data_IF_347268132401
#
_entry.id   IF_347268132401
#
_cell.length_a   1.000
_cell.length_b   1.000
_cell.length_c   1.000
_cell.angle_alpha   90.00
_cell.angle_beta   90.00
_cell.angle_gamma   90.00
#
_symmetry.space_group_name_H-M   'P 1'
#
loop_
_entity.id
_entity.type
_entity.pdbx_description
1 polymer ?
#
# COMPACT_ATOMS: atom_id res chain seq x y z
N UNK A 1 17.71 0.92 1.21
CA UNK A 1 17.24 0.89 0.04
C UNK A 1 18.28 1.82 -0.72
N UNK A 2 18.20 3.49 -0.94
CA UNK A 2 18.42 4.32 -0.99
C UNK A 2 20.17 3.79 -0.87
N UNK A 3 20.32 4.04 0.37
CA UNK A 3 22.19 4.13 0.30
C UNK A 3 22.63 2.76 -0.66
N UNK A 4 22.14 1.28 -0.06
CA UNK A 4 22.65 -0.36 -0.77
C UNK A 4 22.29 -0.15 -2.14
N UNK A 5 21.49 0.78 -2.78
CA UNK A 5 21.70 0.71 -4.63
C UNK A 5 22.71 1.95 -4.71
N UNK A 6 23.18 2.43 -4.22
CA UNK A 6 24.10 3.99 -4.41
C UNK A 6 25.18 3.06 -4.30
N UNK A 7 25.71 2.42 -3.46
CA UNK A 7 26.60 1.76 -2.86
C UNK A 7 26.64 0.49 -3.74
N UNK A 8 26.16 -0.13 -4.07
CA UNK A 8 26.16 -1.42 -4.92
C UNK A 8 26.27 -0.84 -6.89
N UNK A 9 26.32 0.06 -6.79
CA UNK A 9 26.44 1.22 -8.35
C UNK A 9 25.08 0.57 -9.23
N UNK A 10 25.77 0.82 -10.27
CA UNK A 10 24.98 0.02 -11.60
C UNK A 10 24.98 -1.31 -11.89
N UNK A 11 24.15 -2.07 -11.91
CA UNK A 11 24.22 -3.68 -12.45
C UNK A 11 25.04 -3.48 -13.74
N UNK A 12 25.73 -4.18 -14.07
CA UNK A 12 26.22 -4.50 -15.38
C UNK A 12 25.30 -5.11 -16.29
N UNK A 13 25.35 -3.99 -17.65
CA UNK A 13 24.63 -4.11 -18.65
C UNK A 13 23.18 -3.39 -18.72
N UNK A 14 23.22 -2.83 -17.47
CA UNK A 14 22.19 -1.88 -17.25
C UNK A 14 21.53 -1.08 -18.23
N UNK A 15 20.14 -1.22 -18.31
CA UNK A 15 18.99 -0.17 -19.03
C UNK A 15 18.07 0.26 -18.69
N UNK A 16 18.20 1.65 -19.46
CA UNK A 16 16.82 2.19 -18.60
C UNK A 16 15.65 3.01 -19.40
N UNK A 17 15.07 1.73 -20.57
CA UNK A 17 14.43 1.97 -21.84
C UNK A 17 12.69 2.68 -21.01
N UNK A 18 12.66 2.31 -20.38
CA UNK A 18 11.26 2.78 -19.40
C UNK A 18 9.91 1.72 -19.41
N UNK A 19 8.74 1.81 -19.22
CA UNK A 19 7.78 0.86 -19.65
C UNK A 19 7.67 1.04 -21.32
N UNK A 20 8.24 -0.07 -21.73
CA UNK A 20 7.28 0.18 -23.21
C UNK A 20 6.44 -0.57 -24.24
N UNK A 21 5.79 -1.12 -22.55
CA UNK A 21 4.57 -1.72 -23.30
C UNK A 21 3.46 -1.18 -22.36
N UNK A 22 2.48 -1.04 -22.77
CA UNK A 22 1.07 -0.39 -21.77
C UNK A 22 0.73 -1.04 -21.09
N UNK A 23 1.02 -2.39 -20.62
CA UNK A 23 0.64 -3.18 -19.40
C UNK A 23 1.58 -2.73 -18.24
N UNK A 24 3.28 -2.87 -19.14
CA UNK A 24 3.88 -2.02 -17.88
C UNK A 24 3.36 -0.46 -17.19
N UNK A 25 3.20 0.37 -18.03
CA UNK A 25 3.14 1.65 -18.12
C UNK A 25 1.77 1.67 -16.83
N UNK A 26 0.32 1.21 -17.36
CA UNK A 26 -0.38 0.91 -16.14
C UNK A 26 -0.70 0.00 -15.28
N UNK A 27 0.47 -0.54 -15.02
CA UNK A 27 0.98 -1.92 -14.05
C UNK A 27 1.65 -0.42 -13.07
N UNK A 28 2.40 0.05 -13.77
CA UNK A 28 3.69 1.00 -12.96
C UNK A 28 2.66 2.37 -12.38
N UNK A 29 1.54 2.80 -13.29
CA UNK A 29 0.46 3.80 -12.98
C UNK A 29 -0.16 3.47 -11.66
N UNK A 30 -0.91 2.49 -11.83
CA UNK A 30 -1.94 2.02 -10.71
C UNK A 30 -0.56 1.74 -9.42
N UNK A 31 0.32 1.31 -9.32
CA UNK A 31 1.26 0.80 -8.48
C UNK A 31 1.83 2.31 -7.42
N UNK A 32 1.74 3.23 -8.42
CA UNK A 32 1.96 4.41 -7.60
C UNK A 32 0.38 4.74 -6.95
N UNK A 33 -0.65 5.02 -7.60
CA UNK A 33 -2.02 5.07 -7.32
C UNK A 33 -2.45 4.30 -5.86
N UNK A 34 -1.79 3.49 -5.83
CA UNK A 34 -1.97 1.97 -4.65
C UNK A 34 -1.15 3.12 -3.08
N UNK A 35 0.30 3.21 -3.86
CA UNK A 35 0.91 3.65 -2.82
C UNK A 35 0.65 5.09 -2.04
N UNK A 36 0.08 5.77 -2.92
CA UNK A 36 -0.73 7.12 -2.67
C UNK A 36 -1.75 7.15 -1.98
N UNK A 37 -2.47 6.16 -1.85
CA UNK A 37 -3.79 5.81 -1.72
C UNK A 37 -3.97 5.43 -0.51
N UNK A 38 -3.63 6.14 0.41
CA UNK A 38 -3.80 6.32 1.62
C UNK A 38 -4.65 7.44 2.08
N UNK A 39 -5.49 8.00 0.96
CA UNK A 39 -6.09 8.81 1.23
C UNK A 39 -7.76 9.02 1.94
N UNK A 40 -8.20 7.55 1.55
CA UNK A 40 -9.39 7.09 2.27
C UNK A 40 -9.69 7.15 4.17
N UNK A 41 -8.52 7.65 4.61
CA UNK A 41 -8.65 7.68 5.99
C UNK A 41 -8.20 9.17 6.50
N UNK A 42 -8.49 10.11 5.82
CA UNK A 42 -7.64 11.09 5.81
C UNK A 42 -8.98 12.04 7.15
N UNK A 43 -10.27 11.70 6.61
CA UNK A 43 -11.28 11.76 7.30
C UNK A 43 -11.10 11.72 9.03
N UNK A 44 -11.01 10.11 9.25
CA UNK A 44 -10.92 9.69 10.19
C UNK A 44 -9.29 10.46 11.09
N UNK A 45 -8.34 10.41 10.47
CA UNK A 45 -7.26 11.43 11.13
C UNK A 45 -7.31 12.56 11.20
N UNK A 46 -8.23 13.26 10.33
CA UNK A 46 -8.89 14.76 10.80
C UNK A 46 -9.62 15.14 11.91
N UNK A 47 -10.44 13.85 12.29
CA UNK A 47 -11.29 13.87 13.50
C UNK A 47 -10.38 13.41 14.64
N UNK A 48 -9.70 12.83 14.42
CA UNK A 48 -8.78 12.16 15.69
C UNK A 48 -7.88 12.98 16.25
N UNK A 49 -7.62 14.28 15.18
CA UNK A 49 -6.83 15.35 15.53
C UNK A 49 -6.83 16.31 16.36
N UNK A 50 -5.81 16.47 17.39
CA UNK A 50 -6.69 17.33 18.72
C UNK A 50 -6.52 18.85 17.54
N UNK A 51 -6.38 19.52 17.17
CA UNK A 51 -6.95 20.58 16.39
C UNK A 51 -6.86 20.35 14.59
N UNK A 52 -8.32 19.60 14.71
CA UNK A 52 -8.63 19.46 13.25
C UNK A 52 -8.75 20.42 12.12
N UNK A 53 -8.37 21.43 12.72
CA UNK A 53 -8.16 22.82 11.49
C UNK A 53 -6.69 23.25 11.25
N UNK A 54 -6.00 22.68 11.76
CA UNK A 54 -4.47 22.57 11.32
C UNK A 54 -4.23 21.00 9.95
N UNK A 55 -5.32 20.40 9.91
CA UNK A 55 -5.07 19.20 8.99
C UNK A 55 -4.14 19.61 7.66
N UNK A 56 -4.85 20.48 6.90
CA UNK A 56 -4.24 21.12 5.91
C UNK A 56 -2.60 20.92 5.70
N UNK A 57 -1.88 22.04 6.61
CA UNK A 57 -0.72 22.19 6.93
C UNK A 57 -0.17 20.85 7.11
N UNK A 58 -0.37 20.21 8.52
CA UNK A 58 -0.15 19.17 8.65
C UNK A 58 0.37 18.22 7.49
N UNK A 59 -1.16 17.86 6.47
CA UNK A 59 -1.47 16.95 5.74
C UNK A 59 0.06 17.08 4.54
N UNK A 60 -0.22 18.37 3.88
CA UNK A 60 1.30 19.17 3.45
C UNK A 60 2.37 18.67 3.70
N UNK A 61 2.75 18.92 5.06
CA UNK A 61 4.46 18.72 5.65
C UNK A 61 4.66 17.02 5.38
N UNK A 62 3.33 16.21 5.82
CA UNK A 62 3.44 14.38 5.31
C UNK A 62 3.52 14.30 4.16
N UNK A 63 3.07 14.69 2.99
CA UNK A 63 3.17 14.47 1.69
C UNK A 63 4.88 15.01 1.56
N UNK A 64 5.02 15.97 1.59
CA UNK A 64 6.45 16.40 1.41
C UNK A 64 7.46 15.52 2.04
N UNK A 65 7.02 14.94 3.39
CA UNK A 65 7.77 14.28 4.08
C UNK A 65 8.13 12.71 3.68
N UNK A 66 6.59 12.32 2.83
CA UNK A 66 6.86 11.03 2.04
C UNK A 66 7.60 10.97 0.70
N UNK A 67 7.76 12.32 0.12
CA UNK A 67 8.61 12.31 -1.18
C UNK A 67 9.78 11.98 -0.72
N UNK A 68 10.37 12.64 0.41
CA UNK A 68 11.98 12.57 0.82
C UNK A 68 12.42 10.98 0.92
N UNK A 69 11.58 10.16 1.68
CA UNK A 69 11.56 9.27 1.60
C UNK A 69 11.17 8.43 0.67
N UNK A 70 10.65 8.53 -0.44
CA UNK A 70 10.39 7.75 -1.20
C UNK A 70 11.15 7.86 -2.78
N UNK A 71 10.95 9.49 -3.18
CA UNK A 71 11.70 9.69 -4.45
C UNK A 71 13.69 9.13 -4.77
N UNK A 72 13.85 9.35 -3.53
CA UNK A 72 15.41 9.59 -3.24
C UNK A 72 16.04 7.74 -3.70
N UNK A 73 14.87 7.31 -2.92
CA UNK A 73 15.04 5.49 -2.54
C UNK A 73 14.73 4.90 -4.07
N UNK A 74 13.41 5.82 -4.91
CA UNK A 74 12.91 4.74 -6.38
C UNK A 74 13.83 5.61 -7.72
N UNK A 75 14.72 6.54 -7.40
CA UNK A 75 15.63 7.35 -8.14
C UNK A 75 16.89 5.98 -7.97
N UNK A 76 17.21 5.87 -6.63
CA UNK A 76 18.81 5.50 -6.49
C UNK A 76 18.61 3.87 -6.80
N UNK A 77 17.11 3.24 -7.12
CA UNK A 77 17.03 1.77 -7.04
C UNK A 77 16.57 1.64 -8.55
N UNK A 78 16.39 2.67 -9.13
CA UNK A 78 16.04 2.68 -10.73
C UNK A 78 17.18 3.26 -11.16
N UNK A 79 18.40 3.65 -10.86
CA UNK A 79 19.77 3.97 -11.49
C UNK A 79 20.29 3.37 -11.42
N UNK A 80 20.30 2.01 -10.47
CA UNK A 80 21.13 0.80 -9.98
C UNK A 80 20.71 0.08 -11.15
N UNK A 81 19.28 -0.57 -11.53
CA UNK A 81 18.86 -2.11 -11.80
C UNK A 81 18.10 -1.79 -12.83
N UNK A 82 17.73 -0.50 -13.09
CA UNK A 82 16.99 0.04 -14.58
C UNK A 82 15.53 -0.92 -15.10
N UNK A 83 15.81 -1.47 -16.19
CA UNK A 83 14.86 -2.31 -17.20
C UNK A 83 14.50 -3.81 -15.90
N UNK A 84 15.13 -3.98 -14.88
CA UNK A 84 15.09 -5.34 -14.01
C UNK A 84 13.88 -5.34 -13.06
N UNK A 85 13.77 -3.85 -12.90
CA UNK A 85 12.53 -3.63 -11.88
C UNK A 85 11.13 -3.99 -12.72
N UNK A 86 11.12 -3.75 -13.81
CA UNK A 86 9.74 -3.70 -14.69
C UNK A 86 9.14 -5.32 -14.19
N UNK A 87 9.97 -6.25 -13.93
CA UNK A 87 9.62 -7.35 -14.05
C UNK A 87 10.15 -8.21 -12.41
N UNK A 88 10.74 -7.36 -11.50
CA UNK A 88 10.74 -7.50 -10.27
C UNK A 88 10.02 -6.29 -9.34
N UNK A 89 8.76 -7.24 -8.93
CA UNK A 89 8.23 -6.10 -7.60
C UNK A 89 8.51 -6.01 -6.75
N UNK A 90 9.27 -6.30 -6.02
CA UNK A 90 10.42 -6.18 -5.19
C UNK A 90 11.73 -6.13 -5.36
N UNK A 91 12.25 -4.82 -5.22
CA UNK A 91 13.50 -4.36 -4.89
C UNK A 91 14.56 -5.27 -4.17
N UNK A 92 14.07 -5.36 -2.91
CA UNK A 92 15.06 -5.95 -2.12
C UNK A 92 15.73 -7.56 -2.35
N UNK A 93 14.76 -8.16 -3.89
CA UNK A 93 15.46 -9.20 -4.39
C UNK A 93 16.43 -9.01 -5.36
N UNK A 94 16.70 -7.46 -6.13
CA UNK A 94 17.64 -7.11 -6.66
C UNK A 94 18.83 -6.97 -6.16
N UNK A 95 18.78 -6.82 -4.70
CA UNK A 95 20.04 -5.76 -4.11
C UNK A 95 20.91 -7.44 -3.79
N UNK A 96 22.26 -7.61 -3.24
CA UNK A 96 23.39 -8.62 -2.87
C UNK A 96 22.88 -9.08 -1.58
N UNK A 97 22.91 -10.51 -0.99
CA UNK A 97 22.60 -10.76 -0.24
C UNK A 97 23.82 -10.47 0.94
N UNK A 98 23.58 -10.00 2.38
CA UNK A 98 24.36 -9.53 3.06
C UNK A 98 23.42 -9.09 4.25
N UNK A 99 24.11 -9.17 5.36
CA UNK A 99 23.31 -9.22 6.56
C UNK A 99 22.31 -7.98 7.17
N UNK A 100 22.48 -6.97 6.14
CA UNK A 100 21.83 -5.35 5.93
C UNK A 100 20.77 -5.71 5.79
N UNK A 101 20.95 -6.53 4.30
CA UNK A 101 19.63 -6.88 3.91
C UNK A 101 18.54 -7.63 4.26
N UNK A 102 19.18 -8.55 4.81
CA UNK A 102 18.63 -9.73 5.19
C UNK A 102 18.06 -9.02 6.68
N UNK A 103 18.70 -8.40 7.42
CA UNK A 103 17.73 -7.63 8.53
C UNK A 103 16.61 -6.94 8.12
N UNK A 104 16.59 -6.22 6.73
CA UNK A 104 15.67 -5.40 6.19
C UNK A 104 14.78 -5.86 5.81
N UNK A 105 14.90 -7.02 5.61
CA UNK A 105 13.71 -8.14 4.98
C UNK A 105 13.16 -9.18 6.05
N UNK A 106 13.59 -9.29 6.93
CA UNK A 106 13.10 -9.62 8.19
C UNK A 106 12.29 -8.61 9.15
N UNK A 107 12.93 -7.67 9.19
CA UNK A 107 12.02 -6.45 9.78
C UNK A 107 10.49 -5.80 8.51
N UNK A 108 10.77 -5.98 7.40
CA UNK A 108 9.46 -6.11 6.18
C UNK A 108 8.42 -7.03 6.79
N UNK A 109 9.05 -8.79 7.13
CA UNK A 109 8.27 -9.73 7.44
C UNK A 109 7.30 -9.43 8.72
N UNK A 110 8.47 -8.93 9.16
CA UNK A 110 7.53 -8.88 10.95
C UNK A 110 6.37 -7.62 10.80
N UNK A 111 6.93 -6.45 9.91
CA UNK A 111 5.64 -5.45 9.53
C UNK A 111 4.65 -6.12 9.12
N UNK A 112 5.00 -6.69 8.08
CA UNK A 112 3.70 -7.56 7.38
C UNK A 112 2.70 -8.22 8.10
N UNK A 113 3.14 -9.16 8.83
CA UNK A 113 2.55 -10.01 9.71
C UNK A 113 1.88 -9.46 10.43
N UNK A 114 2.37 -8.15 11.59
CA UNK A 114 1.10 -7.36 12.28
C UNK A 114 0.27 -6.82 11.12
N UNK A 115 0.84 -5.65 9.93
CA UNK A 115 0.01 -5.36 9.18
C UNK A 115 -1.28 -6.06 9.19
N UNK A 116 -0.69 -7.72 8.32
CA UNK A 116 -1.87 -8.41 8.42
C UNK A 116 -2.73 -8.82 9.53
N UNK A 117 -2.88 -8.93 10.70
CA UNK A 117 -3.34 -8.56 11.72
C UNK A 117 -4.30 -7.77 12.35
N UNK A 118 -3.99 -6.65 12.24
CA UNK A 118 -4.86 -5.34 11.84
C UNK A 118 -5.79 -5.13 10.75
N UNK A 119 -5.26 -5.24 9.73
CA UNK A 119 -6.21 -5.52 8.55
C UNK A 119 -7.23 -6.37 8.28
N UNK A 120 -7.16 -7.44 8.99
CA UNK A 120 -7.95 -8.94 9.09
C UNK A 120 -9.07 -8.25 11.05
N UNK A 121 -8.42 -7.75 11.59
CA UNK A 121 -9.37 -7.37 12.89
C UNK A 121 -10.89 -6.81 12.51
N UNK A 122 -10.77 -5.66 11.29
CA UNK A 122 -12.52 -5.61 10.79
C UNK A 122 -12.96 -6.64 10.38
N UNK A 123 -12.85 -7.49 9.58
CA UNK A 123 -13.07 -9.14 9.27
C UNK A 123 -13.09 -10.02 10.04
N UNK A 124 -12.47 -10.20 10.91
CA UNK A 124 -12.74 -10.89 12.42
C UNK A 124 -14.00 -10.22 12.95
N UNK A 125 -14.37 -8.65 12.86
CA UNK A 125 -15.63 -8.42 13.59
C UNK A 125 -16.52 -9.26 12.87
N UNK A 126 -16.71 -8.73 12.19
CA UNK A 126 -18.25 -8.81 11.11
C UNK A 126 -18.20 -10.10 11.13
N UNK A 127 -17.48 -11.09 10.58
CA UNK A 127 -17.61 -12.63 10.91
C UNK A 127 -18.01 -13.21 11.88
N UNK A 128 -17.34 -12.24 13.62
CA UNK A 128 -17.56 -13.01 14.86
C UNK A 128 -19.08 -12.50 14.97
N UNK A 129 -19.31 -11.41 14.49
CA UNK A 129 -20.71 -11.26 14.55
C UNK A 129 -21.97 -11.13 13.90
N UNK A 130 -21.82 -12.11 12.50
CA UNK A 130 -22.13 -12.97 11.70
C UNK A 130 -22.49 -15.11 12.19
N UNK A 131 -21.78 -14.78 12.80
CA UNK A 131 -21.62 -16.29 13.53
C UNK A 131 -22.12 -16.30 14.91
N UNK A 132 -22.40 -14.90 15.57
CA UNK A 132 -23.07 -14.57 17.35
C UNK A 132 -21.87 -15.02 18.20
N UNK A 133 -20.49 -14.98 17.98
CA UNK A 133 -19.70 -15.63 18.76
C UNK A 133 -18.77 -14.05 19.11
N UNK A 134 -19.40 -13.33 18.98
CA UNK A 134 -18.68 -11.72 18.76
C UNK A 134 -18.48 -11.38 20.91
N UNK A 135 -19.13 -11.53 21.45
CA UNK A 135 -19.25 -11.82 23.00
C UNK A 135 -18.26 -12.59 23.86
N UNK A 136 -17.47 -13.85 22.99
CA UNK A 136 -17.39 -14.97 23.86
C UNK A 136 -15.75 -14.37 24.13
N UNK A 137 -15.63 -14.88 25.34
CA UNK A 137 -14.67 -14.68 26.10
C UNK A 137 -13.03 -15.42 26.23
N UNK A 138 -13.56 -16.45 25.29
CA UNK A 138 -12.81 -17.63 25.27
C UNK A 138 -11.77 -17.40 24.03
N UNK A 139 -10.73 -17.27 24.45
CA UNK A 139 -9.40 -16.43 23.34
C UNK A 139 -9.62 -17.94 22.17
N UNK A 140 -9.52 -18.94 22.56
CA UNK A 140 -9.39 -20.45 21.66
C UNK A 140 -10.35 -20.71 21.05
N UNK A 141 -11.89 -20.41 21.55
CA UNK A 141 -12.78 -20.18 20.82
C UNK A 141 -12.96 -19.28 19.68
N UNK A 142 -12.53 -18.12 19.85
CA UNK A 142 -12.15 -17.00 18.90
C UNK A 142 -11.42 -17.06 17.86
N UNK A 143 -10.08 -18.14 18.40
CA UNK A 143 -9.00 -18.51 17.58
C UNK A 143 -9.82 -19.11 16.22
N UNK A 144 -10.18 -20.39 16.77
CA UNK A 144 -11.21 -21.70 16.00
C UNK A 144 -12.27 -20.75 14.94
N UNK A 145 -12.76 -19.76 15.00
CA UNK A 145 -13.75 -19.16 14.90
C UNK A 145 -13.06 -18.02 13.72
N UNK A 146 -11.90 -17.88 13.66
CA UNK A 146 -11.34 -16.92 12.84
C UNK A 146 -10.72 -17.34 11.37
N UNK A 147 -10.24 -18.99 11.79
CA UNK A 147 -9.91 -19.51 10.68
C UNK A 147 -10.57 -19.77 9.41
N UNK A 148 -12.10 -19.85 9.62
CA UNK A 148 -12.68 -19.64 8.30
C UNK A 148 -12.39 -18.56 7.43
N UNK A 149 -12.11 -17.57 7.69
CA UNK A 149 -11.21 -16.12 7.63
C UNK A 149 -10.33 -16.29 6.76
N UNK A 150 -9.31 -17.10 7.39
CA UNK A 150 -7.78 -16.84 7.18
C UNK A 150 -7.59 -17.90 6.23
N UNK A 151 -8.29 -19.08 6.25
CA UNK A 151 -7.85 -20.05 5.44
C UNK A 151 -8.01 -19.71 3.92
N UNK A 152 -8.90 -19.11 3.45
CA UNK A 152 -9.05 -18.68 1.78
C UNK A 152 -7.99 -17.41 1.91
N UNK A 153 -8.01 -16.95 2.76
CA UNK A 153 -6.52 -15.72 2.10
C UNK A 153 -5.40 -16.07 2.18
N UNK A 154 -5.15 -16.79 2.96
CA UNK A 154 -3.84 -18.16 2.90
C UNK A 154 -3.63 -18.20 2.27
N UNK A 155 -4.36 -19.46 1.31
CA UNK A 155 -5.01 -20.23 0.14
C UNK A 155 -4.70 -19.63 -1.38
N UNK A 156 -5.25 -18.39 -1.87
CA UNK A 156 -5.47 -17.51 -2.56
C UNK A 156 -4.09 -16.80 -2.77
N UNK A 157 -2.87 -16.60 -1.34
CA UNK A 157 -1.86 -16.66 -1.48
C UNK A 157 -1.05 -17.04 -1.49
N UNK A 158 -1.54 -18.18 -1.33
CA UNK A 158 -0.35 -19.51 -2.22
C UNK A 158 -0.37 -19.96 -3.89
N UNK A 159 -1.68 -19.42 -4.04
CA UNK A 159 -1.94 -20.04 -5.47
C UNK A 159 -1.58 -18.76 -5.94
N UNK A 160 -1.39 -17.61 -5.96
CA UNK A 160 -1.67 -16.16 -6.97
C UNK A 160 -0.11 -15.50 -6.18
N UNK A 161 0.92 -15.97 -6.32
CA UNK A 161 2.22 -15.11 -5.96
C UNK A 161 2.64 -13.71 -6.29
N UNK A 162 1.59 -13.14 -7.19
CA UNK A 162 1.76 -12.07 -8.06
C UNK A 162 1.62 -10.55 -6.99
N UNK A 163 2.87 -9.99 -6.52
CA UNK A 163 2.60 -8.75 -5.78
C UNK A 163 2.32 -7.64 -6.82
N UNK A 164 2.73 -7.57 -7.65
CA UNK A 164 2.72 -6.34 -8.59
C UNK A 164 1.27 -6.27 -9.17
N UNK A 165 0.53 -7.15 -10.12
CA UNK A 165 -0.95 -7.42 -10.41
C UNK A 165 -2.13 -7.30 -9.42
N UNK A 166 -1.60 -7.76 -8.36
CA UNK A 166 -2.52 -7.92 -6.76
C UNK A 166 -2.34 -6.21 -6.48
N UNK A 167 -1.44 -5.42 -6.53
CA UNK A 167 -1.31 -4.34 -6.28
C UNK A 167 -2.08 -3.18 -7.25
N UNK A 168 -1.86 -3.80 -8.66
CA UNK A 168 -2.25 -2.97 -9.53
C UNK A 168 -4.00 -2.79 -9.88
N UNK A 169 -4.64 -4.29 -9.38
CA UNK A 169 -5.69 -4.44 -9.10
C UNK A 169 -6.41 -3.54 -8.31
N UNK A 170 -5.88 -3.65 -6.82
CA UNK A 170 -6.65 -3.16 -5.86
C UNK A 170 -6.56 -1.53 -6.02
N UNK A 171 -5.21 -1.41 -6.33
CA UNK A 171 -5.11 0.27 -6.75
C UNK A 171 -6.02 0.88 -7.58
N UNK A 172 -6.30 0.28 -9.22
CA UNK A 172 -7.06 0.87 -9.79
C UNK A 172 -8.60 0.56 -9.94
N UNK A 173 -9.07 -0.43 -8.89
CA UNK A 173 -10.70 -1.12 -8.52
C UNK A 173 -11.18 -0.30 -7.03
N UNK A 174 -10.02 -0.55 -6.12
CA UNK A 174 -10.94 0.09 -4.50
C UNK A 174 -10.43 1.62 -4.65
N UNK A 175 -8.75 1.91 -4.55
CA UNK A 175 -7.99 3.19 -4.23
C UNK A 175 -8.96 3.91 -6.07
N UNK A 176 -8.82 3.89 -6.62
CA UNK A 176 -9.20 5.16 -7.61
C UNK A 176 -10.56 5.18 -7.26
N UNK A 177 -11.91 4.19 -6.92
CA UNK A 177 -13.25 4.88 -6.73
C UNK A 177 -13.09 5.49 -5.04
N UNK A 178 -12.23 4.62 -4.31
CA UNK A 178 -12.20 5.56 -2.68
C UNK A 178 -11.90 6.57 -2.84
N UNK A 179 -11.10 6.62 -3.19
CA UNK A 179 -9.77 8.22 -3.00
C UNK A 179 -10.59 9.22 -4.12
N UNK A 180 -10.51 8.77 -5.60
CA UNK A 180 -10.58 10.33 -6.77
C UNK A 180 -12.07 10.19 -6.74
N UNK A 181 -12.88 8.78 -7.65
CA UNK A 181 -14.19 9.28 -7.78
C UNK A 181 -15.08 9.61 -7.49
N UNK A 182 -15.34 8.63 -6.20
CA UNK A 182 -16.30 9.18 -5.25
C UNK A 182 -16.19 10.65 -4.71
N UNK A 183 -15.28 10.83 -3.83
CA UNK A 183 -14.66 12.15 -3.19
C UNK A 183 -14.90 13.16 -4.46
N UNK A 184 -14.76 13.06 -5.39
CA UNK A 184 -14.97 14.25 -6.95
C UNK A 184 -16.39 14.72 -7.03
N UNK A 185 -17.05 13.39 -7.36
CA UNK A 185 -18.14 12.95 -7.65
C UNK A 185 -18.97 13.38 -6.44
N UNK A 186 -18.45 13.42 -5.30
CA UNK A 186 -19.94 13.98 -3.93
C UNK A 186 -19.46 15.72 -4.17
N UNK A 187 -18.28 16.02 -4.12
CA UNK A 187 -17.88 17.25 -4.50
C UNK A 187 -18.66 18.13 -5.34
N UNK A 188 -18.68 17.30 -6.72
CA UNK A 188 -19.52 18.14 -7.78
C UNK A 188 -20.63 18.22 -7.65
N UNK A 189 -21.52 17.05 -6.66
CA UNK A 189 -22.93 16.52 -6.58
C UNK A 189 -23.20 18.29 -5.49
N UNK A 190 -22.91 17.79 -4.41
CA UNK A 190 -22.37 18.61 -3.28
C UNK A 190 -22.55 20.30 -3.48
N UNK A 191 -21.65 20.80 -4.59
CA UNK A 191 -21.47 21.99 -4.98
C UNK A 191 -22.25 22.22 -6.58
N UNK A 192 -23.44 22.23 -7.05
CA UNK A 192 -24.09 21.47 -8.05
C UNK A 192 -24.54 23.24 -8.27
N UNK A 193 -25.04 23.42 -6.81
CA UNK A 193 -26.26 24.82 -7.28
C UNK A 193 -25.33 25.98 -6.81
N UNK A 194 -25.36 27.12 -7.43
CA UNK A 194 -24.79 28.19 -7.33
C UNK A 194 -24.65 28.76 -5.50
N UNK A 195 -26.30 28.43 -5.13
CA UNK A 195 -26.24 28.82 -3.76
C UNK A 195 -25.59 28.26 -2.87
N UNK A 196 -25.01 26.91 -3.57
CA UNK A 196 -24.65 25.23 -2.77
C UNK A 196 -22.58 26.11 -2.55
N UNK A 197 -22.06 27.37 -3.19
CA UNK A 197 -21.14 27.36 -3.63
C UNK A 197 -20.92 28.73 -2.83
N UNK A 198 -21.71 29.87 -2.02
CA UNK A 198 -21.61 30.60 -1.40
C UNK A 198 -21.00 30.32 0.42
#
# INVERSE_FOLDING_TARGET
MTIAAVVHGQAEGVSHSAPTKLVLYFTGATNILYTFGGHAVTVEIMHAMWKPQKFKYIYLIATLYVFTLTLPSASAVYWAFGDQLLNHSNAFSLLPKNGWRDTAVILMLIHQFITFGFACTPLYFVWEKVIGMHDTKSICLRALARLPVVVPIWFLAIIFPFFGPINSAVGALLVSFTVYIIPALAHMLTYRKASARQ
#
